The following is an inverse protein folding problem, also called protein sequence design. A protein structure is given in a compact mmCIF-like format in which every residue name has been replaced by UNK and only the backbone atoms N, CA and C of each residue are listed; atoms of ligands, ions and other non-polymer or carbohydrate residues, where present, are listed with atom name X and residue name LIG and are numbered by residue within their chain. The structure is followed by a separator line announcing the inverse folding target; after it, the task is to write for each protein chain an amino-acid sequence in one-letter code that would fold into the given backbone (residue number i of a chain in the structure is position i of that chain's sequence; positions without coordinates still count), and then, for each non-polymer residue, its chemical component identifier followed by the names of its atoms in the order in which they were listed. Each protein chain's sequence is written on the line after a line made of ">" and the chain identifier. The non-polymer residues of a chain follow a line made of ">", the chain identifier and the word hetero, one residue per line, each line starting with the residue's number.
data_IF_074305478408
#
_entry.id   IF_074305478408
#
_cell.length_a   1.000
_cell.length_b   1.000
_cell.length_c   1.000
_cell.angle_alpha   90.00
_cell.angle_beta   90.00
_cell.angle_gamma   90.00
#
_symmetry.space_group_name_H-M   'P 1'
#
loop_
_entity.id
_entity.type
_entity.pdbx_description
1 polymer ?
#
# COMPACT_ATOMS: atom_id res chain seq x y z
N UNK A 1 -21.69 -51.15 -12.37
CA UNK A 1 -22.19 -49.54 -11.97
C UNK A 1 -20.89 -49.33 -11.97
N UNK A 2 -19.86 -48.55 -12.15
CA UNK A 2 -18.99 -48.49 -11.58
C UNK A 2 -19.12 -46.78 -11.02
N UNK A 3 -18.60 -46.76 -9.63
CA UNK A 3 -19.18 -45.60 -8.50
C UNK A 3 -18.13 -44.12 -9.04
N UNK A 4 -18.35 -43.43 -9.13
CA UNK A 4 -17.83 -41.99 -9.56
C UNK A 4 -17.14 -41.83 -8.03
N UNK A 5 -15.98 -42.02 -8.05
CA UNK A 5 -14.99 -41.37 -6.89
C UNK A 5 -14.80 -40.20 -7.18
N UNK A 6 -15.66 -39.39 -6.65
CA UNK A 6 -15.64 -37.52 -6.69
C UNK A 6 -14.29 -37.34 -5.87
N UNK A 7 -12.86 -37.28 -6.41
CA UNK A 7 -11.98 -36.64 -5.71
C UNK A 7 -11.83 -36.03 -4.78
N UNK A 8 -11.87 -35.92 -3.44
CA UNK A 8 -11.85 -35.35 -2.48
C UNK A 8 -10.95 -34.18 -2.84
N UNK A 9 -11.26 -33.28 -3.74
CA UNK A 9 -10.10 -31.97 -3.61
C UNK A 9 -9.97 -31.41 -2.61
N UNK A 10 -7.93 -31.63 -1.68
CA UNK A 10 -8.14 -31.37 -0.75
C UNK A 10 -7.87 -29.85 -0.96
N UNK A 11 -9.05 -29.23 0.25
CA UNK A 11 -8.81 -27.63 0.55
C UNK A 11 -7.48 -27.05 0.28
N UNK A 12 -7.32 -25.62 -0.83
CA UNK A 12 -5.98 -25.67 -0.66
C UNK A 12 -5.99 -24.39 0.41
N UNK A 13 -4.28 -24.86 0.83
CA UNK A 13 -3.86 -24.58 1.92
C UNK A 13 -4.23 -22.60 2.60
N UNK A 14 -4.25 -22.72 3.95
CA UNK A 14 -4.92 -21.30 4.01
C UNK A 14 -3.75 -19.52 3.61
N UNK A 15 -2.49 -20.39 3.30
CA UNK A 15 -1.60 -19.21 2.72
C UNK A 15 -1.74 -19.36 1.30
N UNK A 16 -2.15 -20.10 0.54
CA UNK A 16 -2.36 -19.86 -0.87
C UNK A 16 -2.50 -18.63 -1.49
N UNK A 17 -3.59 -18.06 -0.50
CA UNK A 17 -3.43 -16.03 -0.88
C UNK A 17 -2.27 -15.64 -0.68
N UNK A 18 -1.54 -15.70 -0.10
CA UNK A 18 -0.01 -15.22 -0.05
C UNK A 18 0.93 -15.91 -1.15
N UNK A 19 0.83 -17.02 -1.03
CA UNK A 19 1.95 -18.17 -1.91
C UNK A 19 1.88 -18.26 -3.35
N UNK A 20 0.51 -18.59 -3.53
CA UNK A 20 0.28 -18.94 -5.50
C UNK A 20 0.39 -17.89 -6.26
N UNK A 21 0.34 -18.28 -7.62
CA UNK A 21 1.20 -17.33 -8.17
C UNK A 21 0.05 -17.03 -9.29
N UNK A 22 -1.12 -17.87 -9.68
CA UNK A 22 -2.10 -18.19 -10.42
C UNK A 22 -3.08 -19.29 -9.80
N UNK A 23 -4.58 -18.92 -10.99
CA UNK A 23 -5.87 -19.43 -10.62
C UNK A 23 -6.19 -18.98 -9.47
N UNK A 24 -7.32 -19.14 -8.94
CA UNK A 24 -8.52 -18.99 -8.10
C UNK A 24 -8.01 -18.72 -6.69
N UNK A 25 -8.44 -18.29 -6.06
CA UNK A 25 -7.85 -17.95 -4.43
C UNK A 25 -9.27 -17.26 -3.51
N UNK A 26 -9.71 -17.64 -2.45
CA UNK A 26 -10.04 -16.65 -1.63
C UNK A 26 -9.61 -15.89 -0.33
N UNK A 27 -10.04 -14.68 -0.48
CA UNK A 27 -9.67 -13.93 0.29
C UNK A 27 -10.59 -12.31 0.75
N UNK A 28 -10.07 -12.35 1.94
CA UNK A 28 -10.64 -11.37 2.33
C UNK A 28 -10.09 -9.61 1.77
N UNK A 29 -10.74 -8.37 2.26
CA UNK A 29 -10.07 -6.91 1.68
C UNK A 29 -8.95 -7.04 2.42
N UNK A 30 -8.53 -6.93 4.07
CA UNK A 30 -7.46 -6.97 4.68
C UNK A 30 -6.39 -8.13 4.50
N UNK A 31 -6.78 -9.30 3.77
CA UNK A 31 -5.29 -10.24 3.38
C UNK A 31 -5.22 -9.91 1.85
N UNK A 32 -6.22 -9.15 0.74
CA UNK A 32 -5.54 -8.29 -0.63
C UNK A 32 -4.69 -7.32 -0.31
N UNK A 33 -4.69 -6.84 0.89
CA UNK A 33 -3.83 -5.33 1.13
C UNK A 33 -2.58 -6.19 1.65
N UNK A 34 -2.34 -7.15 2.63
CA UNK A 34 -1.38 -7.90 2.60
C UNK A 34 -0.63 -8.38 1.58
N UNK A 35 -1.40 -9.17 0.05
CA UNK A 35 -1.12 -9.58 -0.93
C UNK A 35 -0.72 -8.70 -1.71
N UNK A 36 -1.21 -7.62 -1.89
CA UNK A 36 -0.36 -6.35 -2.96
C UNK A 36 0.89 -5.74 -2.15
N UNK A 37 1.21 -5.84 -0.84
CA UNK A 37 2.16 -5.27 -0.45
C UNK A 37 3.70 -6.61 -0.89
N UNK A 38 3.25 -8.55 -1.21
CA UNK A 38 3.80 -9.25 -0.98
C UNK A 38 4.36 -8.84 -2.21
N UNK A 39 3.22 -8.68 -3.45
CA UNK A 39 3.46 -8.81 -5.08
C UNK A 39 3.63 -7.99 -5.19
N UNK A 40 4.22 -6.38 -4.66
CA UNK A 40 4.95 -5.25 -4.66
C UNK A 40 6.52 -5.51 -4.65
N UNK A 41 6.93 -6.35 -3.55
CA UNK A 41 8.66 -7.06 -3.26
C UNK A 41 8.25 -7.92 -4.66
N UNK A 42 7.57 -8.41 -4.75
CA UNK A 42 7.89 -9.70 -6.04
C UNK A 42 7.83 -8.95 -7.54
N UNK A 43 7.14 -7.64 -7.82
CA UNK A 43 7.49 -7.01 -9.16
C UNK A 43 8.65 -6.36 -8.62
N UNK A 44 9.29 -5.96 -7.75
CA UNK A 44 10.74 -5.18 -7.40
C UNK A 44 11.49 -6.27 -7.70
N UNK A 45 11.42 -7.03 -7.11
CA UNK A 45 12.65 -8.62 -7.23
C UNK A 45 12.62 -8.85 -8.80
N UNK A 46 11.96 -9.31 -9.47
CA UNK A 46 11.93 -9.52 -11.00
C UNK A 46 11.98 -8.23 -11.85
N UNK A 47 12.28 -6.84 -11.32
CA UNK A 47 12.80 -5.82 -11.89
C UNK A 47 13.92 -5.83 -10.99
N UNK A 48 14.77 -6.82 -10.70
CA UNK A 48 16.20 -6.98 -10.15
C UNK A 48 16.50 -5.55 -9.29
N UNK A 49 15.56 -5.00 -8.22
CA UNK A 49 15.50 -4.46 -6.76
C UNK A 49 15.62 -4.91 -5.66
N UNK A 50 16.47 -4.67 -5.15
CA UNK A 50 16.40 -5.22 -3.39
C UNK A 50 15.43 -4.03 -2.17
N UNK A 51 14.20 -3.58 -2.91
CA UNK A 51 13.41 -2.94 -1.97
C UNK A 51 12.93 -3.28 -0.49
N UNK A 52 13.01 -2.34 0.74
CA UNK A 52 12.54 -3.19 1.86
C UNK A 52 10.73 -2.49 1.56
N UNK A 53 9.96 -3.09 2.20
CA UNK A 53 8.66 -2.59 2.74
C UNK A 53 8.59 -2.30 4.08
N UNK A 54 7.97 -1.36 4.18
CA UNK A 54 7.12 -0.57 5.62
C UNK A 54 5.68 -0.17 5.76
N UNK A 55 5.14 -0.77 6.56
CA UNK A 55 4.05 -0.91 6.63
C UNK A 55 3.52 -0.05 8.08
N UNK A 56 2.98 1.00 8.55
CA UNK A 56 2.60 2.02 9.55
C UNK A 56 1.21 2.27 9.97
N UNK A 57 0.63 2.86 10.62
CA UNK A 57 -0.67 3.12 10.62
C UNK A 57 -1.34 2.99 12.37
N UNK A 58 -2.37 3.11 12.50
CA UNK A 58 -3.40 3.20 13.12
C UNK A 58 -4.33 2.33 13.36
N UNK A 59 -4.60 1.25 14.19
CA UNK A 59 -6.30 0.77 13.95
C UNK A 59 -7.39 1.34 14.10
N UNK A 60 -7.91 1.20 13.27
CA UNK A 60 -9.95 2.07 13.28
C UNK A 60 -10.15 0.91 12.27
N UNK A 61 -11.91 0.74 12.32
CA UNK A 61 -12.41 0.39 11.74
C UNK A 61 -12.89 1.23 10.65
N UNK A 62 -13.32 0.74 9.06
CA UNK A 62 -12.84 -0.66 8.81
C UNK A 62 -11.67 -1.57 9.19
N UNK A 63 -10.72 -0.90 8.76
CA UNK A 63 -9.49 -1.15 8.92
C UNK A 63 -8.88 -1.85 10.20
N UNK A 64 -9.55 -2.24 11.19
CA UNK A 64 -9.16 -2.73 12.92
C UNK A 64 -8.67 -4.34 12.58
N UNK A 65 -8.35 -4.90 11.77
CA UNK A 65 -8.47 -5.66 11.48
C UNK A 65 -7.09 -6.37 10.64
N UNK A 66 -6.66 -5.05 9.80
CA UNK A 66 -5.87 -5.05 9.46
C UNK A 66 -4.19 -5.36 10.28
N UNK A 67 -3.75 -5.07 11.39
CA UNK A 67 -2.73 -5.16 11.99
C UNK A 67 -3.14 -6.80 12.89
N UNK A 68 -3.95 -7.19 12.52
CA UNK A 68 -4.15 -8.94 12.98
C UNK A 68 -3.98 -9.10 11.74
N UNK A 69 -3.88 -9.31 10.45
CA UNK A 69 -3.79 -10.08 9.58
C UNK A 69 -2.21 -10.28 9.18
N UNK A 70 -1.46 -8.34 9.40
CA UNK A 70 -0.27 -8.45 8.99
C UNK A 70 0.45 -9.10 10.18
N UNK A 71 0.27 -9.33 11.56
CA UNK A 71 0.94 -10.40 12.51
C UNK A 71 0.63 -11.78 12.00
N UNK A 72 -0.82 -12.13 11.44
CA UNK A 72 -0.67 -13.18 10.96
C UNK A 72 0.03 -13.67 9.90
N UNK A 73 0.23 -12.78 8.81
CA UNK A 73 1.36 -13.11 7.52
C UNK A 73 2.47 -12.89 8.36
N UNK A 74 3.42 -12.25 9.32
CA UNK A 74 4.32 -12.14 9.65
C UNK A 74 6.00 -12.79 8.60
N UNK A 75 5.24 -14.28 8.83
CA UNK A 75 6.23 -14.73 8.29
C UNK A 75 6.54 -14.57 6.43
N UNK A 76 5.51 -14.40 5.98
CA UNK A 76 5.51 -14.11 4.62
C UNK A 76 6.44 -12.41 4.43
N UNK A 77 5.56 -11.95 5.26
CA UNK A 77 6.38 -10.22 4.80
C UNK A 77 8.07 -10.00 5.12
N UNK A 78 8.21 -11.29 6.35
CA UNK A 78 9.74 -11.04 6.93
C UNK A 78 10.56 -11.69 5.57
N UNK A 79 9.90 -12.81 4.57
CA UNK A 79 10.71 -13.13 3.63
C UNK A 79 10.76 -12.54 2.53
N UNK A 80 10.05 -11.36 2.56
CA UNK A 80 10.37 -10.00 1.58
C UNK A 80 10.58 -9.09 1.67
N UNK A 81 11.23 -9.00 3.47
CA UNK A 81 12.00 -7.66 4.10
C UNK A 81 10.97 -6.80 4.34
N UNK A 82 9.73 -6.77 4.42
CA UNK A 82 8.37 -6.07 4.78
C UNK A 82 8.34 -6.08 6.15
N UNK A 83 8.38 -4.73 7.03
CA UNK A 83 8.76 -4.51 8.62
C UNK A 83 7.07 -3.96 8.39
N UNK A 84 6.69 -4.56 9.80
CA UNK A 84 5.24 -3.90 9.96
C UNK A 84 5.74 -2.87 11.52
N UNK A 85 5.39 -1.47 11.41
CA UNK A 85 5.78 -0.97 12.44
C UNK A 85 4.51 -0.19 13.13
N UNK A 86 3.82 -0.82 14.03
CA UNK A 86 2.26 -0.12 14.57
C UNK A 86 2.88 1.16 15.15
N UNK A 87 2.19 2.47 14.77
CA UNK A 87 2.86 3.49 15.47
C UNK A 87 1.05 3.55 16.83
N UNK A 88 2.18 4.54 17.60
CA UNK A 88 1.00 5.18 18.40
C UNK A 88 -0.39 5.88 18.38
N UNK A 89 0.12 6.74 17.00
CA UNK A 89 -1.59 7.62 16.11
C UNK A 89 -1.16 7.37 14.70
N UNK A 90 -2.10 8.02 13.96
CA UNK A 90 -1.90 7.77 12.41
C UNK A 90 -0.95 9.48 12.27
N UNK A 91 -0.60 10.33 12.87
CA UNK A 91 0.22 11.35 12.48
C UNK A 91 1.92 10.78 12.53
N UNK A 92 1.80 10.24 13.87
CA UNK A 92 3.62 9.62 13.61
C UNK A 92 3.92 8.43 12.56
N UNK A 93 3.06 7.50 12.36
CA UNK A 93 2.61 7.12 11.07
C UNK A 93 3.12 7.46 9.97
N UNK A 94 1.84 8.71 9.73
CA UNK A 94 2.47 9.19 8.22
C UNK A 94 4.18 10.24 8.34
N UNK A 95 4.31 10.68 9.78
CA UNK A 95 6.31 10.74 9.90
C UNK A 95 6.88 9.60 9.20
N UNK A 96 6.58 8.61 9.91
CA UNK A 96 7.14 7.29 9.68
C UNK A 96 7.64 7.35 8.48
N UNK A 97 6.49 6.86 7.51
CA UNK A 97 6.42 7.16 5.79
C UNK A 97 7.32 8.52 5.62
N UNK A 98 7.13 9.26 6.00
CA UNK A 98 8.39 10.34 5.41
C UNK A 98 9.77 10.01 5.37
N UNK A 99 9.99 9.51 6.58
CA UNK A 99 11.65 9.35 6.99
C UNK A 99 11.86 8.22 6.30
N UNK A 100 10.91 6.93 6.10
CA UNK A 100 11.61 5.86 5.20
C UNK A 100 11.80 5.86 3.67
N UNK A 101 11.11 7.36 3.69
CA UNK A 101 10.75 7.81 1.76
C UNK A 101 13.05 8.56 1.78
N UNK A 102 13.54 8.58 2.88
CA UNK A 102 15.28 8.93 2.82
C UNK A 102 15.82 8.06 3.32
N UNK A 103 15.18 7.04 3.20
CA UNK A 103 16.13 5.68 3.57
C UNK A 103 17.49 5.45 2.73
N UNK A 104 17.33 5.46 1.35
CA UNK A 104 18.39 5.51 0.61
C UNK A 104 19.63 6.27 0.58
N UNK A 105 19.16 7.45 1.22
CA UNK A 105 20.01 8.87 1.20
C UNK A 105 21.25 8.17 2.43
N UNK A 106 20.55 7.55 3.19
CA UNK A 106 21.68 7.33 4.47
C UNK A 106 22.92 6.08 3.92
N UNK A 107 24.41 6.61 4.24
CA UNK A 107 25.45 5.49 3.94
C UNK A 107 25.19 4.32 4.21
N UNK A 108 24.38 4.22 5.64
CA UNK A 108 24.45 2.60 5.77
C UNK A 108 23.17 2.26 5.01
N UNK A 109 22.37 2.17 4.42
CA UNK A 109 21.20 1.49 3.56
C UNK A 109 21.74 0.31 2.87
N UNK A 110 20.77 -0.56 2.81
CA UNK A 110 21.24 -1.79 2.43
C UNK A 110 19.95 -2.34 1.59
N UNK A 111 19.30 -1.04 1.39
CA UNK A 111 18.02 -1.45 0.55
C UNK A 111 18.08 -0.39 -1.04
N UNK A 112 17.37 -0.63 -2.12
CA UNK A 112 17.24 0.69 -2.85
C UNK A 112 16.05 1.54 -2.76
N UNK A 113 15.23 1.59 -2.10
CA UNK A 113 14.46 1.76 -1.62
C UNK A 113 13.38 1.28 -0.46
N UNK A 114 12.25 1.79 0.00
CA UNK A 114 11.29 1.73 0.91
C UNK A 114 9.76 1.98 -0.25
N UNK A 115 8.87 1.04 -0.40
CA UNK A 115 7.89 0.92 -0.50
C UNK A 115 6.73 1.24 0.76
N UNK A 116 6.11 2.63 1.05
CA UNK A 116 5.56 2.68 2.08
C UNK A 116 3.63 2.11 1.93
N UNK A 117 3.01 1.77 3.19
CA UNK A 117 1.64 1.39 3.19
C UNK A 117 1.59 2.50 4.48
N UNK A 118 0.69 3.21 4.50
CA UNK A 118 0.48 4.22 5.98
C UNK A 118 -1.03 3.74 5.98
N UNK A 119 -1.69 3.23 6.75
CA UNK A 119 -2.92 3.08 6.97
C UNK A 119 -3.83 4.07 8.22
N UNK A 120 -4.89 4.03 8.13
CA UNK A 120 -6.00 4.76 8.84
C UNK A 120 -7.46 4.99 8.79
N UNK A 121 -7.84 5.53 9.36
CA UNK A 121 -9.39 5.71 9.67
C UNK A 121 -9.98 6.90 8.94
N UNK A 122 -10.55 7.46 8.45
CA UNK A 122 -11.21 8.85 8.36
C UNK A 122 -10.79 10.01 8.85
N UNK A 123 -11.22 10.26 10.46
CA UNK A 123 -10.46 10.89 11.28
C UNK A 123 -9.10 10.88 11.50
N UNK A 124 -8.34 9.89 10.94
CA UNK A 124 -6.76 9.66 11.05
C UNK A 124 -6.45 10.14 10.02
N UNK A 125 -6.88 10.69 8.93
CA UNK A 125 -6.16 11.76 7.58
C UNK A 125 -6.42 12.97 7.98
N UNK A 126 -7.54 13.16 8.69
CA UNK A 126 -7.51 14.73 9.06
C UNK A 126 -6.70 14.85 10.15
N UNK A 127 -6.14 13.83 11.32
CA UNK A 127 -5.68 14.25 12.35
C UNK A 127 -4.25 14.37 12.01
N UNK A 128 -4.08 13.66 10.56
CA UNK A 128 -2.55 13.60 10.17
C UNK A 128 -2.36 14.59 8.84
N UNK A 129 -3.19 15.62 8.79
CA UNK A 129 -3.07 16.34 7.73
C UNK A 129 -2.09 17.21 7.11
N UNK A 130 -1.44 17.95 8.35
CA UNK A 130 0.27 18.06 8.42
C UNK A 130 1.66 17.60 7.83
N UNK A 131 1.06 16.29 8.59
CA UNK A 131 2.31 15.13 8.19
C UNK A 131 2.32 15.40 7.10
N UNK A 132 0.64 14.41 6.43
CA UNK A 132 0.82 14.40 5.12
C UNK A 132 1.16 15.15 3.95
N UNK A 133 0.81 16.20 4.18
CA UNK A 133 1.09 17.87 3.25
C UNK A 133 2.62 17.67 3.27
N UNK A 134 3.74 17.92 4.16
CA UNK A 134 5.15 18.04 4.40
C UNK A 134 5.78 16.62 4.07
N UNK A 135 5.35 15.26 4.20
CA UNK A 135 6.21 14.01 3.85
C UNK A 135 5.34 14.26 1.91
N UNK A 136 3.83 14.52 1.43
CA UNK A 136 4.02 14.43 -0.07
C UNK A 136 4.90 15.88 -1.03
N UNK A 137 4.82 17.15 0.24
CA UNK A 137 6.12 17.74 0.02
C UNK A 137 7.51 17.22 -0.19
N UNK A 138 7.60 16.78 0.69
CA UNK A 138 9.11 15.84 0.70
C UNK A 138 9.36 14.93 -1.15
N UNK A 139 8.07 14.53 -0.76
CA UNK A 139 8.20 13.36 -2.04
C UNK A 139 8.38 12.02 -1.42
N UNK A 140 8.37 11.44 -2.77
CA UNK A 140 8.54 9.86 -2.72
C UNK A 140 9.88 9.15 -3.32
N UNK A 141 10.53 8.19 -2.37
CA UNK A 141 12.27 7.69 -3.51
C UNK A 141 11.36 6.88 -4.90
N UNK A 142 12.62 7.36 -5.43
CA UNK A 142 12.07 6.47 -6.99
C UNK A 142 11.98 4.93 -7.10
N UNK A 143 12.90 4.35 -6.38
CA UNK A 143 12.29 2.85 -5.51
C UNK A 143 11.54 2.95 -4.30
N UNK A 144 10.76 3.54 -4.10
CA UNK A 144 9.87 3.43 -2.50
C UNK A 144 9.17 3.45 -3.31
N UNK A 145 8.39 4.53 -2.95
CA UNK A 145 6.60 5.23 -3.34
C UNK A 145 5.96 5.38 -2.29
N UNK A 146 4.74 6.02 -1.94
CA UNK A 146 4.06 5.72 -0.51
C UNK A 146 2.54 5.91 -0.63
N UNK A 147 1.93 4.90 -0.70
CA UNK A 147 0.49 4.54 -0.41
C UNK A 147 -0.44 5.05 0.89
N UNK A 148 -1.24 5.79 0.68
CA UNK A 148 -2.40 6.64 1.97
C UNK A 148 -3.52 5.54 1.77
N UNK A 149 -3.42 4.12 2.74
CA UNK A 149 -4.48 3.78 2.55
C UNK A 149 -5.85 3.97 3.79
N UNK A 150 -6.74 4.96 2.96
CA UNK A 150 -7.35 5.19 4.46
C UNK A 150 -8.85 4.60 4.05
N UNK A 151 -9.25 3.72 5.41
CA UNK A 151 -10.68 3.35 5.59
C UNK A 151 -12.13 4.01 5.99
N UNK A 152 -13.03 4.42 5.24
CA UNK A 152 -14.13 5.12 5.61
C UNK A 152 -15.28 4.46 5.71
N UNK A 153 -15.86 4.57 6.71
CA UNK A 153 -17.14 4.43 7.39
C UNK A 153 -18.39 5.07 7.16
N UNK A 154 -18.65 4.92 5.98
CA UNK A 154 -19.96 5.92 5.28
C UNK A 154 -20.82 5.84 6.20
N UNK A 155 -21.43 4.72 6.79
CA UNK A 155 -22.64 4.52 7.71
C UNK A 155 -22.31 4.63 8.89
N UNK A 156 -21.89 5.32 9.54
CA UNK A 156 -20.71 5.50 11.16
C UNK A 156 -21.19 4.20 11.45
N UNK A 157 -21.02 3.39 11.46
CA UNK A 157 -21.39 1.42 11.94
C UNK A 157 -20.65 1.61 13.21
N UNK A 158 -19.28 2.34 13.18
CA UNK A 158 -18.20 2.59 14.04
C UNK A 158 -17.61 3.85 14.16
N UNK A 159 -18.22 4.98 13.71
CA UNK A 159 -17.99 6.44 13.63
C UNK A 159 -18.79 7.44 14.12
N UNK A 160 -18.39 8.36 15.07
CA UNK A 160 -19.17 9.18 15.61
C UNK A 160 -19.81 10.07 14.02
N UNK A 161 -19.24 10.52 13.21
CA UNK A 161 -19.78 10.74 11.69
C UNK A 161 -18.95 10.47 10.49
N UNK A 162 -20.38 10.20 9.42
CA UNK A 162 -19.45 10.42 8.47
C UNK A 162 -17.74 10.64 7.65
N UNK A 163 -17.47 9.57 7.42
CA UNK A 163 -16.30 10.75 6.40
C UNK A 163 -15.84 10.27 5.18
N UNK A 164 -15.24 11.00 4.40
CA UNK A 164 -14.94 11.09 2.90
C UNK A 164 -13.57 11.85 2.93
N UNK A 165 -12.40 10.52 3.25
CA UNK A 165 -10.92 11.14 3.07
C UNK A 165 -10.42 11.44 1.65
N UNK A 166 -11.29 11.80 1.01
CA UNK A 166 -10.45 11.78 -0.34
C UNK A 166 -10.50 13.29 -0.68
N UNK A 167 -11.42 14.24 0.25
CA UNK A 167 -11.09 15.40 0.17
C UNK A 167 -9.98 16.02 0.70
N UNK A 168 -9.64 14.97 1.97
CA UNK A 168 -8.21 15.57 2.65
C UNK A 168 -7.10 14.96 1.71
N UNK A 169 -6.83 13.96 0.83
CA UNK A 169 -6.18 13.87 -0.11
C UNK A 169 -5.89 14.83 -1.17
N UNK A 170 -7.05 15.43 -1.59
CA UNK A 170 -7.13 16.04 -2.56
C UNK A 170 -6.45 17.80 -2.06
N UNK A 171 -7.06 17.93 -0.89
CA UNK A 171 -6.22 19.03 0.11
C UNK A 171 -5.45 19.05 0.36
N UNK A 172 -4.44 17.52 0.42
CA UNK A 172 -3.00 17.30 0.49
C UNK A 172 -2.44 17.37 -0.95
N UNK A 173 -2.84 17.62 -1.97
CA UNK A 173 -2.87 17.42 -3.28
C UNK A 173 -1.77 15.90 -3.56
N UNK A 174 -2.89 15.21 -2.84
CA UNK A 174 -2.32 14.03 -3.33
C UNK A 174 -3.80 13.44 -4.38
N UNK A 175 -2.75 12.64 -5.47
CA UNK A 175 -4.09 11.64 -6.28
C UNK A 175 -4.77 10.53 -5.78
N UNK A 176 -5.84 10.39 -5.89
CA UNK A 176 -6.70 9.17 -4.53
C UNK A 176 -7.24 8.32 -5.78
N UNK A 177 -6.86 6.93 -5.32
CA UNK A 177 -7.68 5.88 -5.66
C UNK A 177 -8.59 5.27 -5.27
N UNK A 178 -9.72 4.95 -5.72
CA UNK A 178 -11.01 4.17 -5.16
C UNK A 178 -11.18 2.81 -5.55
N UNK A 179 -10.53 1.66 -5.32
CA UNK A 179 -10.87 0.37 -5.35
C UNK A 179 -12.79 0.14 -5.38
N UNK A 180 -13.12 -0.72 -5.79
CA UNK A 180 -14.69 -0.90 -5.52
C UNK A 180 -14.51 -2.86 -5.44
N UNK A 181 -14.07 -3.52 -5.70
CA UNK A 181 -13.41 -4.93 -5.43
C UNK A 181 -12.29 -5.26 -4.78
N UNK A 182 -12.14 -6.74 -4.43
CA UNK A 182 -11.25 -6.88 -4.10
C UNK A 182 -9.69 -7.15 -4.67
N UNK A 183 -10.12 -7.68 -5.93
CA UNK A 183 -8.97 -7.69 -7.01
C UNK A 183 -8.35 -6.19 -7.39
N UNK A 184 -9.39 -5.09 -7.50
CA UNK A 184 -9.00 -4.00 -7.30
C UNK A 184 -7.78 -3.37 -6.48
N UNK A 185 -8.45 -3.77 -4.76
CA UNK A 185 -7.56 -3.75 -3.97
C UNK A 185 -6.01 -3.55 -4.31
N UNK A 186 -5.24 -5.36 -4.82
CA UNK A 186 -4.50 -5.17 -5.30
C UNK A 186 -4.03 -4.49 -6.48
N UNK A 187 -5.17 -4.45 -7.46
CA UNK A 187 -4.18 -4.08 -8.93
C UNK A 187 -3.82 -2.25 -8.65
N UNK A 188 -4.95 -1.85 -7.94
CA UNK A 188 -5.10 -0.17 -7.69
C UNK A 188 -4.22 0.10 -7.09
N UNK A 189 -3.62 -0.76 -5.17
CA UNK A 189 -2.59 -0.95 -4.79
C UNK A 189 -1.12 -0.75 -5.49
N UNK A 190 -0.85 -1.48 -6.22
CA UNK A 190 0.27 -2.09 -7.38
C UNK A 190 0.45 -0.17 -8.14
N UNK A 191 -0.64 -0.20 -8.53
CA UNK A 191 -0.60 1.18 -9.17
C UNK A 191 -0.28 2.11 -9.21
N UNK A 192 -0.55 2.64 -7.51
CA UNK A 192 -0.20 3.55 -6.65
C UNK A 192 0.83 3.51 -6.16
N UNK A 193 1.39 2.32 -5.96
CA UNK A 193 2.98 2.77 -5.83
C UNK A 193 3.81 2.95 -7.04
N UNK A 194 3.66 2.84 -8.54
CA UNK A 194 4.39 2.87 -9.45
C UNK A 194 3.68 4.32 -9.66
N UNK A 195 2.49 4.63 -9.28
CA UNK A 195 2.06 6.09 -9.88
C UNK A 195 2.82 7.00 -8.38
N UNK A 196 3.10 6.87 -7.30
CA UNK A 196 4.08 7.61 -6.40
C UNK A 196 5.12 7.57 -6.88
N UNK A 197 6.18 6.55 -7.86
CA UNK A 197 7.54 6.29 -8.12
C UNK A 197 7.57 7.49 -9.36
N UNK A 198 6.72 7.36 -9.98
CA UNK A 198 6.83 7.77 -11.30
C UNK A 198 6.61 9.57 -11.00
N UNK A 199 5.59 10.36 -9.95
CA UNK A 199 5.32 11.09 -9.70
C UNK A 199 5.97 11.97 -8.78
N UNK A 200 6.80 11.09 -7.84
CA UNK A 200 7.10 11.83 -7.10
C UNK A 200 6.24 11.99 -5.59
N UNK A 201 4.82 12.17 -5.77
CA UNK A 201 4.20 12.35 -4.90
C UNK A 201 3.50 11.32 -4.38
N UNK A 202 3.08 11.60 -2.96
CA UNK A 202 2.08 10.12 -2.07
C UNK A 202 0.92 9.91 -2.97
N UNK A 203 0.55 8.92 -2.80
CA UNK A 203 -0.63 8.11 -3.36
C UNK A 203 -1.81 7.75 -2.28
N UNK A 204 -3.26 8.61 -2.72
CA UNK A 204 -4.45 8.15 -1.59
C UNK A 204 -4.89 6.94 -1.95
N UNK A 205 -5.14 5.82 -1.65
CA UNK A 205 -6.52 5.01 -1.77
C UNK A 205 -7.51 4.51 -0.60
N UNK A 206 -8.55 5.41 -0.92
CA UNK A 206 -9.49 5.58 -0.35
C UNK A 206 -10.81 3.40 -0.29
N UNK A 207 -10.72 3.46 0.80
CA UNK A 207 -11.86 2.34 1.05
C UNK A 207 -12.75 2.11 1.91
N UNK A 208 -14.02 1.47 1.50
CA UNK A 208 -14.99 1.68 2.55
C UNK A 208 -15.38 0.41 3.58
N UNK A 209 -16.07 0.40 4.57
CA UNK A 209 -16.06 -1.17 5.57
C UNK A 209 -16.30 -2.45 4.59
N UNK A 210 -17.80 -2.11 3.66
CA UNK A 210 -18.42 -2.88 3.13
C UNK A 210 -17.10 -3.16 1.63
N UNK A 211 -15.87 -2.87 1.66
CA UNK A 211 -15.09 -4.15 0.56
C UNK A 211 -14.02 -4.77 1.35
N UNK A 212 -13.51 -3.70 2.34
CA UNK A 212 -12.46 -4.23 3.57
C UNK A 212 -13.13 -5.66 4.19
N UNK A 213 -14.20 -5.66 4.45
CA UNK A 213 -14.92 -6.18 5.85
C UNK A 213 -15.68 -7.67 4.44
N UNK A 214 -15.25 -7.12 3.54
CA UNK A 214 -15.77 -8.16 1.95
C UNK A 214 -14.89 -9.25 2.06
N UNK A 215 -15.28 -10.65 1.82
CA UNK A 215 -14.57 -11.96 0.63
C UNK A 215 -15.28 -11.80 -0.45
N UNK A 216 -13.96 -12.29 -1.12
CA UNK A 216 -14.28 -12.54 -2.76
C UNK A 216 -13.11 -14.07 -3.08
N UNK A 217 -13.99 -14.69 -3.88
CA UNK A 217 -12.96 -15.80 -4.80
C UNK A 217 -12.59 -14.85 -5.83
N UNK A 218 -11.24 -14.24 -5.71
CA UNK A 218 -10.39 -13.61 -7.22
C UNK A 218 -9.69 -14.78 -7.71
N UNK A 219 -9.42 -14.36 -9.39
CA UNK A 219 -8.98 -14.87 -10.36
C UNK A 219 -7.41 -14.22 -10.31
N UNK A 220 -6.57 -15.17 -10.09
CA UNK A 220 -4.69 -14.23 -10.02
C UNK A 220 -4.59 -14.05 -10.91
N UNK A 221 -4.70 -12.79 -11.51
CA UNK A 221 -3.96 -12.18 -12.62
C UNK A 221 -2.24 -12.51 -12.64
N UNK A 222 -1.71 -12.21 -13.55
CA UNK A 222 -0.11 -12.05 -14.13
C UNK A 222 0.14 -10.44 -13.13
N UNK A 223 1.06 -10.58 -12.92
CA UNK A 223 1.87 -9.12 -11.82
C UNK A 223 1.89 -8.20 -13.13
N UNK A 224 0.94 -7.27 -13.08
CA UNK A 224 1.31 -5.96 -14.27
C UNK A 224 2.74 -5.45 -14.24
N UNK A 225 2.73 -5.29 -15.59
CA UNK A 225 4.50 -4.59 -15.96
C UNK A 225 4.05 -3.50 -16.03
N UNK A 226 4.66 -2.35 -15.13
CA UNK A 226 4.59 -0.41 -15.02
C UNK A 226 5.96 -0.16 -15.85
N UNK A 227 5.62 0.38 -16.54
CA UNK A 227 6.86 1.08 -17.39
C UNK A 227 7.48 2.13 -16.88
N UNK A 228 8.47 1.84 -15.98
CA UNK A 228 9.26 2.89 -15.67
C UNK A 228 9.65 4.03 -16.45
N UNK A 229 9.21 5.64 -16.00
CA UNK A 229 9.49 6.12 -17.04
C UNK A 229 11.17 6.43 -17.29
N UNK A 230 11.39 6.85 -18.55
CA UNK A 230 13.06 7.40 -18.22
C UNK A 230 13.45 8.35 -16.84
N UNK A 231 14.58 7.96 -16.21
CA UNK A 231 14.93 8.88 -15.74
C UNK A 231 15.25 10.36 -16.52
N UNK A 232 13.68 11.57 -16.30
CA UNK A 232 14.31 12.55 -17.24
C UNK A 232 15.74 13.30 -15.94
N UNK A 233 16.19 13.96 -16.95
CA UNK A 233 17.61 14.64 -16.50
C UNK A 233 16.87 15.83 -16.15
N UNK A 234 17.08 16.13 -14.76
CA UNK A 234 16.54 17.27 -13.52
C UNK A 234 16.80 18.55 -14.32
N UNK A 235 17.97 18.69 -14.99
CA UNK A 235 18.40 19.79 -15.89
C UNK A 235 17.37 20.37 -16.91
N UNK A 236 16.81 19.17 -17.64
CA UNK A 236 15.13 19.23 -18.69
C UNK A 236 14.41 19.37 -18.27
N UNK A 237 13.98 18.85 -17.02
CA UNK A 237 12.52 18.92 -16.30
C UNK A 237 11.99 19.91 -15.80
N UNK A 238 11.23 20.99 -16.27
CA UNK A 238 10.04 22.01 -15.87
C UNK A 238 8.93 20.82 -15.19
N UNK A 239 8.82 20.18 -14.81
CA UNK A 239 7.80 19.83 -14.06
C UNK A 239 8.58 20.01 -12.81
N UNK A 240 7.12 20.94 -11.84
CA UNK A 240 7.07 21.81 -11.16
C UNK A 240 7.46 20.80 -9.66
N UNK A 241 8.39 20.72 -9.14
CA UNK A 241 8.94 20.09 -7.87
C UNK A 241 9.57 21.31 -7.68
N UNK A 242 8.85 22.00 -6.66
CA UNK A 242 9.25 22.97 -5.62
C UNK A 242 10.76 22.79 -5.09
N UNK A 243 11.83 23.28 -5.62
CA UNK A 243 12.79 23.58 -5.23
C UNK A 243 13.21 23.09 -4.05
N UNK A 244 14.23 21.56 -4.00
CA UNK A 244 14.24 21.25 -2.92
C UNK A 244 15.74 21.91 -2.14
N UNK A 245 15.19 22.01 -1.33
CA UNK A 245 17.01 23.10 -0.43
C UNK A 245 17.68 21.99 -0.44
N UNK A 246 17.98 21.13 -1.15
CA UNK A 246 18.97 19.88 -1.92
C UNK A 246 19.15 20.05 -3.23
N UNK A 247 18.35 20.74 -3.84
CA UNK A 247 18.88 20.86 -5.59
C UNK A 247 20.33 21.80 -5.41
N UNK A 248 21.25 21.23 -6.12
CA UNK A 248 22.73 22.06 -6.03
C UNK A 248 22.30 23.08 -6.79
N UNK A 249 22.40 24.45 -6.01
CA UNK A 249 22.73 26.11 -6.34
C UNK A 249 23.54 26.06 -7.68
#
# INVERSE_FOLDING_TARGET
>A
TPSDAVGESALPPLDSRYTQASGRVFMTGTQALVRMLLDQARLDAAAGLATGGLVSGYRGSPLATFDVELWRANRHLDGHKIDFLPAVNEDMAATIMAGAQQAEQQPSTTVDGVFGLWYGKGPGVDRSGDAIKHGNMYGSSPNGGVLMMAGDDHGCVSSTISHQSEYGFIGASLPVLNPATIDELISFGLFGFALSRYSGLWVGMKSIAELIEAGASIDLAPLPAFARPPLVNTADCLLYTSPSPRDPK
#
